data_IF_146901328895
#
_entry.id   IF_146901328895
#
_cell.length_a   1.000
_cell.length_b   1.000
_cell.length_c   1.000
_cell.angle_alpha   90.00
_cell.angle_beta   90.00
_cell.angle_gamma   90.00
#
_symmetry.space_group_name_H-M   'P 1'
#
loop_
_entity.id
_entity.type
_entity.pdbx_description
1 polymer ?
#
# COMPACT_ATOMS: atom_id res chain seq x y z
N UNK A 1 0.62 -10.91 -0.84
CA UNK A 1 -0.27 -11.95 0.01
C UNK A 1 1.09 -13.35 -0.38
N UNK A 2 1.88 -13.09 -1.74
CA UNK A 2 2.40 -14.28 -2.09
C UNK A 2 4.01 -14.60 -0.64
N UNK A 3 4.17 -13.27 -0.27
CA UNK A 3 5.58 -12.83 0.59
C UNK A 3 4.99 -13.28 1.93
N UNK A 4 3.88 -13.54 2.02
CA UNK A 4 2.98 -13.79 3.75
C UNK A 4 3.29 -14.84 4.28
N UNK A 5 3.26 -15.82 5.54
CA UNK A 5 3.24 -16.76 5.88
C UNK A 5 1.76 -17.21 5.62
N UNK A 6 1.76 -18.98 5.13
CA UNK A 6 0.30 -19.85 5.25
C UNK A 6 0.16 -19.45 5.88
N UNK A 7 -0.32 -19.00 7.09
CA UNK A 7 -1.81 -18.78 7.97
C UNK A 7 -1.57 -17.19 8.48
N UNK A 8 -2.53 -16.23 7.54
CA UNK A 8 -2.81 -15.40 7.93
C UNK A 8 -3.86 -14.55 7.74
N UNK A 9 -4.63 -13.55 8.91
CA UNK A 9 -5.41 -13.43 8.93
C UNK A 9 -5.37 -11.86 8.05
N UNK A 10 -6.86 -11.84 7.84
CA UNK A 10 -7.39 -10.47 7.05
C UNK A 10 -7.05 -9.32 7.65
N UNK A 11 -6.86 -9.19 9.79
CA UNK A 11 -6.24 -7.89 9.83
C UNK A 11 -4.78 -7.48 9.62
N UNK A 12 -4.27 -9.36 10.27
CA UNK A 12 -2.70 -8.93 9.07
C UNK A 12 -2.35 -8.78 8.05
N UNK A 13 -3.09 -8.68 7.49
CA UNK A 13 -2.39 -8.47 5.76
C UNK A 13 -2.95 -7.11 5.74
N UNK A 14 -3.85 -5.87 6.63
CA UNK A 14 -4.33 -4.75 7.12
C UNK A 14 -3.24 -4.21 7.40
N UNK A 15 -2.88 -4.59 8.49
CA UNK A 15 -1.51 -4.19 9.43
C UNK A 15 -0.13 -4.32 8.56
N UNK A 16 0.04 -5.32 7.65
CA UNK A 16 1.27 -5.22 6.82
C UNK A 16 0.79 -4.04 5.80
N UNK A 17 -0.17 -4.47 5.03
CA UNK A 17 -0.23 -3.23 4.01
C UNK A 17 -0.27 -1.62 4.49
N UNK A 18 -0.81 -0.86 5.59
CA UNK A 18 -0.92 -0.22 6.61
C UNK A 18 1.06 0.12 6.82
N UNK A 19 1.77 -0.92 7.36
CA UNK A 19 3.20 -0.43 7.64
C UNK A 19 3.88 -0.50 6.34
N UNK A 20 3.86 -0.71 4.91
CA UNK A 20 3.96 -0.47 4.07
C UNK A 20 3.86 0.68 3.45
N UNK A 21 2.60 1.31 3.77
CA UNK A 21 2.10 2.27 2.49
C UNK A 21 3.02 3.56 4.21
N UNK A 22 3.06 3.80 5.46
CA UNK A 22 4.11 4.14 6.55
C UNK A 22 5.76 4.28 6.06
N UNK A 23 6.09 3.30 5.54
CA UNK A 23 7.10 2.49 4.98
C UNK A 23 7.92 3.49 4.07
N UNK A 24 7.04 3.61 3.09
CA UNK A 24 7.03 4.36 1.72
C UNK A 24 7.20 5.90 1.76
N UNK A 25 6.29 6.07 2.75
CA UNK A 25 6.88 7.87 3.02
C UNK A 25 7.52 8.26 3.62
N UNK A 26 7.94 7.20 4.71
CA UNK A 26 9.33 7.78 5.46
C UNK A 26 10.70 7.58 4.76
N UNK A 27 10.29 6.90 3.90
CA UNK A 27 11.56 6.46 3.26
C UNK A 27 11.22 7.51 1.84
N UNK A 28 10.60 8.19 1.64
CA UNK A 28 10.59 9.51 0.79
C UNK A 28 9.81 8.81 -1.00
N UNK A 29 9.57 7.23 -0.71
CA UNK A 29 9.12 6.78 -1.69
C UNK A 29 7.68 7.28 -2.82
N UNK A 30 7.01 7.86 -1.77
CA UNK A 30 5.92 8.56 -2.06
C UNK A 30 5.28 9.59 -1.20
N UNK A 31 5.31 10.41 -1.59
CA UNK A 31 4.50 11.45 -0.75
C UNK A 31 3.19 11.69 -0.33
N UNK A 32 2.73 12.41 1.02
CA UNK A 32 1.14 12.50 1.05
C UNK A 32 0.55 12.92 0.09
N UNK A 33 1.03 14.04 -0.82
CA UNK A 33 -0.43 14.42 -1.98
C UNK A 33 -0.20 13.32 -3.06
N UNK A 34 1.08 12.67 -3.09
CA UNK A 34 0.89 11.16 -4.43
C UNK A 34 -0.28 10.20 -3.82
N UNK A 35 -0.57 9.46 -2.09
CA UNK A 35 -1.16 8.90 -1.80
C UNK A 35 -2.73 9.66 -1.68
N UNK A 36 -2.77 10.86 -1.68
CA UNK A 36 -4.40 11.31 -1.96
C UNK A 36 -4.63 11.66 -2.95
N UNK A 37 -3.90 12.40 -4.50
CA UNK A 37 -3.80 12.08 -5.36
C UNK A 37 -4.47 10.26 -5.79
N UNK A 38 -3.38 9.69 -5.53
CA UNK A 38 -4.64 8.13 -5.89
C UNK A 38 -5.64 8.27 -5.28
N UNK A 39 -5.77 8.24 -4.02
CA UNK A 39 -7.35 7.72 -3.47
C UNK A 39 -8.48 8.80 -3.72
N UNK A 40 -8.23 9.82 -3.89
CA UNK A 40 -9.29 10.77 -5.12
C UNK A 40 -9.53 10.37 -6.76
N UNK A 41 -8.89 9.89 -6.95
CA UNK A 41 -8.99 9.59 -8.37
C UNK A 41 -9.64 8.24 -8.71
N UNK A 42 -9.39 7.47 -7.72
CA UNK A 42 -10.30 6.04 -7.57
C UNK A 42 -11.48 5.98 -7.54
N UNK A 43 -12.61 5.35 -8.08
CA UNK A 43 -13.94 4.91 -8.15
C UNK A 43 -14.16 4.54 -6.42
N UNK A 44 -13.66 3.60 -5.61
CA UNK A 44 -13.69 3.02 -4.25
C UNK A 44 -12.37 2.88 -3.58
N UNK A 45 -12.17 2.89 -2.18
CA UNK A 45 -11.01 2.64 -1.44
C UNK A 45 -10.52 1.72 -1.81
N UNK A 46 -11.33 0.17 -2.11
CA UNK A 46 -10.66 -0.59 -2.27
C UNK A 46 -9.48 -0.69 -3.73
N UNK A 47 -9.97 -0.22 -4.68
CA UNK A 47 -9.23 -0.05 -5.79
C UNK A 47 -8.13 0.88 -5.30
N UNK A 48 -8.33 1.95 -4.89
CA UNK A 48 -7.45 2.83 -4.54
C UNK A 48 -6.19 2.54 -4.09
N UNK A 49 -6.80 1.82 -2.66
CA UNK A 49 -5.23 1.12 -1.96
C UNK A 49 -4.56 -0.14 -2.60
N UNK A 50 -5.21 -0.39 -3.44
CA UNK A 50 -4.79 -1.53 -4.40
C UNK A 50 -3.67 -0.92 -5.34
N UNK A 51 -4.10 0.19 -5.58
CA UNK A 51 -3.28 0.47 -6.64
C UNK A 51 -2.06 1.56 -5.58
N UNK A 52 -2.15 1.79 -4.77
CA UNK A 52 -1.32 2.64 -3.58
C UNK A 52 -0.70 1.13 -3.71
N UNK A 53 -0.63 0.21 -3.24
CA UNK A 53 0.06 -1.28 -3.26
C UNK A 53 0.83 -1.40 -4.34
N UNK A 54 -0.19 -1.70 -5.24
CA UNK A 54 1.20 -1.75 -6.85
C UNK A 54 1.84 -0.88 -6.73
N UNK A 55 1.78 0.20 -6.62
CA UNK A 55 2.71 1.65 -6.88
C UNK A 55 3.96 1.56 -5.73
N UNK A 56 3.47 1.33 -4.91
CA UNK A 56 4.51 0.70 -3.89
C UNK A 56 5.16 -0.06 -4.18
N UNK A 57 5.04 -1.08 -4.23
CA UNK A 57 5.61 -1.85 -4.42
C UNK A 57 6.66 -2.06 -5.39
N UNK A 58 6.33 -1.21 -6.53
CA UNK A 58 6.88 -1.14 -8.07
C UNK A 58 8.27 0.20 -7.78
N UNK A 59 7.87 0.98 -6.65
CA UNK A 59 9.27 2.33 -6.33
C UNK A 59 9.87 1.51 -5.17
N UNK A 60 9.53 0.78 -4.15
CA UNK A 60 10.56 -0.40 -3.59
C UNK A 60 11.22 -1.04 -4.09
N UNK A 61 11.15 -1.93 -5.19
CA UNK A 61 11.52 -2.50 -6.08
C UNK A 61 11.48 -3.84 -5.31
N UNK A 62 10.04 -4.50 -4.52
CA UNK A 62 9.82 -5.86 -3.98
C UNK A 62 9.33 -6.55 -4.70
#
# INVERSE_FOLDING_TARGET
>A
REYMPSRVSSHMLADAAEALFVYAWLQKHMTLEEFVAVLCRSEDAASGFAELLSTIKDRIKL
#
